data_IF_655745103354
#
_entry.id   IF_655745103354
#
_cell.length_a   1.000
_cell.length_b   1.000
_cell.length_c   1.000
_cell.angle_alpha   90.00
_cell.angle_beta   90.00
_cell.angle_gamma   90.00
#
_symmetry.space_group_name_H-M   'P 1'
#
loop_
_entity.id
_entity.type
_entity.pdbx_description
1 polymer ?
#
# COMPACT_ATOMS: atom_id res chain seq x y z
N UNK A 1 -6.62 16.26 28.22
CA UNK A 1 -5.40 15.08 28.74
C UNK A 1 -5.65 14.46 27.09
N UNK A 2 -4.33 13.46 26.31
CA UNK A 2 -4.86 13.22 24.93
C UNK A 2 -3.41 12.58 24.85
N UNK A 3 -3.66 11.02 23.93
CA UNK A 3 -2.05 10.95 23.23
C UNK A 3 -2.79 10.48 21.61
N UNK A 4 -1.90 11.61 21.08
CA UNK A 4 -1.79 11.40 19.73
C UNK A 4 -0.45 10.91 18.91
N UNK A 5 -0.47 9.73 18.02
CA UNK A 5 -0.15 8.51 17.13
C UNK A 5 -0.06 8.61 15.95
N UNK A 6 1.48 9.75 15.68
CA UNK A 6 1.23 9.83 13.84
C UNK A 6 1.27 8.38 13.10
N UNK A 7 0.80 7.77 12.87
CA UNK A 7 1.05 6.61 12.59
C UNK A 7 1.35 6.59 10.85
N UNK A 8 2.88 6.46 10.52
CA UNK A 8 2.92 5.94 9.15
C UNK A 8 3.60 5.00 8.48
N UNK A 9 3.48 4.49 7.40
CA UNK A 9 4.22 3.18 6.97
C UNK A 9 5.55 3.41 6.57
N UNK A 10 5.85 2.20 7.50
CA UNK A 10 7.83 1.65 7.33
C UNK A 10 8.24 3.05 8.65
N UNK A 11 7.65 3.54 9.60
CA UNK A 11 7.95 4.48 10.88
C UNK A 11 9.12 3.27 11.52
N UNK A 12 10.22 3.62 11.52
CA UNK A 12 11.24 3.53 12.36
C UNK A 12 11.31 3.70 13.95
N UNK A 13 9.96 4.20 14.81
CA UNK A 13 9.81 4.91 15.96
C UNK A 13 7.86 5.22 15.74
N UNK A 14 7.79 3.98 16.55
CA UNK A 14 6.46 4.28 17.12
C UNK A 14 6.17 5.63 17.88
N UNK A 15 5.69 6.75 17.46
CA UNK A 15 5.58 7.92 18.44
C UNK A 15 4.23 8.49 19.37
N UNK A 16 4.62 8.71 20.27
CA UNK A 16 3.35 9.20 20.97
C UNK A 16 3.42 10.40 21.55
N UNK A 17 2.40 11.93 21.24
CA UNK A 17 2.72 13.06 21.81
C UNK A 17 1.49 12.73 22.30
N UNK A 18 2.01 13.30 24.19
CA UNK A 18 1.22 13.31 25.11
C UNK A 18 0.96 14.85 25.69
N UNK A 19 -0.26 15.19 25.99
CA UNK A 19 -1.04 16.52 26.93
C UNK A 19 -1.44 16.08 27.55
N UNK A 20 -0.99 16.37 28.84
CA UNK A 20 -1.23 16.12 30.03
C UNK A 20 -2.10 14.50 30.72
N UNK A 21 -0.88 13.27 30.39
CA UNK A 21 -0.95 12.34 30.68
C UNK A 21 0.40 11.62 31.35
N UNK A 22 -0.56 10.34 32.09
CA UNK A 22 1.08 9.53 32.67
C UNK A 22 1.41 8.45 31.99
N UNK A 23 2.57 8.58 31.04
CA UNK A 23 3.46 7.88 29.84
C UNK A 23 3.52 6.12 30.96
N UNK A 24 2.55 5.28 30.12
CA UNK A 24 2.71 3.82 30.76
C UNK A 24 2.62 3.25 29.72
N UNK A 25 3.37 1.91 30.43
CA UNK A 25 3.79 1.08 28.73
C UNK A 25 3.64 -0.32 29.22
N UNK A 26 3.07 -1.38 29.06
CA UNK A 26 2.65 -2.60 29.47
C UNK A 26 3.52 -3.60 28.17
N UNK A 27 4.07 -4.70 28.67
CA UNK A 27 4.58 -5.96 28.08
C UNK A 27 4.49 -7.14 28.96
N UNK A 28 3.28 -7.87 28.10
CA UNK A 28 3.02 -9.55 28.54
C UNK A 28 4.55 -10.13 28.65
N UNK A 29 5.43 -9.91 28.74
CA UNK A 29 6.34 -10.93 28.96
C UNK A 29 7.29 -10.30 30.50
N UNK A 30 6.74 -9.14 30.31
CA UNK A 30 7.21 -8.11 31.69
C UNK A 30 8.70 -7.00 31.44
N UNK A 31 8.98 -6.58 32.17
CA UNK A 31 10.19 -5.64 31.95
C UNK A 31 11.33 -6.47 33.01
N UNK A 32 12.46 -6.70 32.71
CA UNK A 32 13.40 -7.25 33.64
C UNK A 32 14.67 -6.05 33.79
N UNK A 33 14.59 -4.92 33.52
CA UNK A 33 15.32 -4.00 33.70
C UNK A 33 15.39 -3.19 32.98
N UNK A 34 15.74 -1.18 33.09
CA UNK A 34 16.04 -0.18 32.87
C UNK A 34 16.94 0.38 32.83
N UNK A 35 17.93 1.04 32.09
CA UNK A 35 18.67 2.00 31.81
C UNK A 35 18.57 3.25 31.58
N UNK A 36 18.65 3.83 32.28
CA UNK A 36 18.74 5.79 31.84
C UNK A 36 19.85 6.44 31.26
N UNK A 37 20.08 7.32 30.29
CA UNK A 37 20.97 7.68 29.92
C UNK A 37 20.35 9.80 29.46
N UNK A 38 20.45 10.65 29.77
CA UNK A 38 19.86 12.14 30.12
C UNK A 38 21.18 12.21 28.70
N UNK A 39 20.51 12.89 27.54
CA UNK A 39 21.16 13.44 26.51
C UNK A 39 20.37 15.37 26.17
N UNK A 40 21.37 16.04 26.69
CA UNK A 40 20.84 17.31 27.17
C UNK A 40 19.81 17.53 27.84
N UNK A 41 18.57 17.50 26.17
CA UNK A 41 17.07 17.91 26.80
C UNK A 41 16.10 16.78 26.57
N UNK A 42 16.93 15.41 26.39
CA UNK A 42 15.96 14.45 26.77
C UNK A 42 16.28 13.59 26.90
N UNK A 43 16.15 12.34 27.37
CA UNK A 43 16.41 10.93 27.96
C UNK A 43 15.95 9.52 26.96
N UNK A 44 17.41 8.90 27.63
CA UNK A 44 17.11 7.95 26.59
C UNK A 44 17.04 6.45 27.65
N UNK A 45 15.91 5.75 27.11
CA UNK A 45 15.74 4.67 28.29
C UNK A 45 16.05 3.32 27.40
N UNK A 46 16.71 2.36 27.44
CA UNK A 46 16.49 0.95 27.38
C UNK A 46 16.03 0.04 28.06
N UNK A 47 15.43 -0.58 27.52
CA UNK A 47 14.64 -1.40 28.56
C UNK A 47 14.79 -3.06 27.75
N UNK A 48 15.23 -3.87 28.58
CA UNK A 48 15.48 -4.79 28.40
C UNK A 48 14.08 -6.36 28.85
N UNK A 49 13.55 -6.72 28.33
CA UNK A 49 12.25 -7.76 28.34
C UNK A 49 12.76 -9.04 28.98
N UNK A 50 11.90 -9.39 29.98
CA UNK A 50 12.27 -11.41 30.40
C UNK A 50 12.64 -12.20 29.48
N UNK A 51 12.28 -11.72 28.09
CA UNK A 51 12.78 -12.86 26.90
C UNK A 51 13.71 -12.08 25.87
N UNK A 52 14.89 -11.29 26.69
CA UNK A 52 15.89 -10.88 26.38
C UNK A 52 15.96 -9.47 25.54
N UNK A 53 14.83 -9.61 24.50
CA UNK A 53 14.30 -8.62 23.80
C UNK A 53 14.50 -7.26 24.73
N UNK A 54 15.42 -6.22 23.30
CA UNK A 54 15.42 -4.95 23.79
C UNK A 54 14.96 -3.71 23.24
N UNK A 55 14.16 -2.81 23.77
CA UNK A 55 13.43 -1.83 23.26
C UNK A 55 14.30 -0.39 23.93
N UNK A 56 14.16 0.55 22.66
CA UNK A 56 14.89 1.80 23.35
C UNK A 56 13.32 2.63 23.33
N UNK A 57 13.62 3.82 24.77
CA UNK A 57 12.65 4.58 24.49
C UNK A 57 12.85 5.99 25.06
N UNK A 58 12.67 7.09 23.71
CA UNK A 58 13.08 8.24 23.49
C UNK A 58 12.26 9.32 24.07
N UNK A 59 12.55 9.82 25.53
CA UNK A 59 11.52 11.03 25.98
C UNK A 59 11.96 12.04 25.68
N UNK A 60 11.40 13.43 24.93
CA UNK A 60 11.18 14.65 24.21
C UNK A 60 10.40 15.44 25.47
N UNK A 61 10.34 15.96 26.15
CA UNK A 61 9.85 16.82 26.80
C UNK A 61 9.29 17.95 26.16
N UNK A 62 8.51 18.69 25.99
CA UNK A 62 8.25 20.02 25.87
C UNK A 62 9.13 20.83 26.26
N UNK A 63 9.10 21.03 27.86
CA UNK A 63 9.76 22.09 28.62
C UNK A 63 10.81 20.89 29.66
N UNK A 64 11.72 21.71 29.96
CA UNK A 64 13.24 20.82 30.39
C UNK A 64 12.56 20.70 32.04
N UNK A 65 12.52 19.12 31.79
CA UNK A 65 11.41 18.59 33.42
C UNK A 65 12.64 16.98 33.50
N UNK A 66 12.95 17.21 34.72
CA UNK A 66 13.43 15.53 35.39
C UNK A 66 12.28 14.36 34.51
N UNK A 67 12.61 13.16 34.12
CA UNK A 67 11.49 12.15 33.60
C UNK A 67 12.75 11.01 34.44
N UNK A 68 11.93 10.16 34.81
CA UNK A 68 12.24 8.91 35.30
C UNK A 68 11.23 7.67 34.85
N UNK A 69 11.53 6.36 35.02
CA UNK A 69 10.25 5.35 34.89
C UNK A 69 10.48 4.11 35.52
N UNK A 70 9.45 3.62 36.34
CA UNK A 70 9.65 3.10 37.23
C UNK A 70 9.19 1.08 36.68
N UNK A 71 9.51 0.62 37.57
CA UNK A 71 8.77 -1.01 36.78
C UNK A 71 8.02 -1.26 37.72
N UNK A 72 6.82 -1.24 37.17
CA UNK A 72 5.65 -2.13 37.71
C UNK A 72 5.17 -3.38 38.05
N UNK A 73 6.23 -4.68 37.89
CA UNK A 73 5.43 -5.92 37.49
C UNK A 73 5.63 -6.05 35.41
N UNK A 74 4.62 -5.62 35.45
CA UNK A 74 4.42 -5.95 34.06
C UNK A 74 4.59 -4.91 33.18
N UNK A 75 4.48 -3.62 34.48
CA UNK A 75 3.94 -2.22 34.17
C UNK A 75 5.30 -1.73 34.03
N UNK A 76 5.43 -0.57 32.90
CA UNK A 76 6.64 0.55 32.75
C UNK A 76 6.24 1.93 33.12
N UNK A 77 6.05 2.75 34.28
CA UNK A 77 5.35 3.60 34.38
C UNK A 77 6.30 5.01 35.11
N UNK A 78 6.10 5.80 34.40
CA UNK A 78 6.59 7.45 34.36
C UNK A 78 6.19 7.89 35.97
N UNK A 79 7.62 7.91 37.15
CA UNK A 79 7.37 8.88 37.60
C UNK A 79 6.98 9.97 38.34
N UNK A 80 6.62 10.83 37.41
CA UNK A 80 6.56 12.53 37.88
C UNK A 80 5.07 13.05 37.09
N UNK A 81 4.09 11.89 37.18
CA UNK A 81 2.69 12.00 36.89
C UNK A 81 2.22 12.35 35.42
N UNK A 82 2.18 13.87 35.43
CA UNK A 82 1.83 14.53 33.68
C UNK A 82 3.13 14.80 33.41
N UNK A 83 3.13 14.49 31.94
CA UNK A 83 3.78 14.34 31.10
C UNK A 83 3.56 15.37 29.79
N UNK A 84 4.11 16.62 29.22
CA UNK A 84 3.76 16.93 28.16
C UNK A 84 5.26 17.38 26.81
N UNK A 85 5.04 16.56 25.97
CA UNK A 85 6.03 16.31 25.19
C UNK A 85 6.06 14.85 24.05
N UNK A 86 6.53 14.27 23.62
CA UNK A 86 6.26 12.88 23.00
C UNK A 86 7.47 11.97 23.16
N UNK A 87 7.21 10.86 23.25
CA UNK A 87 8.30 9.07 23.35
C UNK A 87 7.90 8.56 22.13
N UNK A 88 9.16 7.87 21.46
CA UNK A 88 9.53 7.15 20.84
C UNK A 88 9.64 5.93 21.13
N UNK A 89 9.43 5.06 20.62
CA UNK A 89 9.66 3.28 20.74
C UNK A 89 10.11 2.83 19.48
N UNK A 90 11.83 2.41 19.72
CA UNK A 90 12.45 1.29 18.61
C UNK A 90 12.61 0.11 19.34
N UNK A 91 12.96 -0.86 18.20
CA UNK A 91 12.94 -2.38 18.75
C UNK A 91 14.41 -2.35 18.21
N UNK A 92 15.24 -2.75 19.03
CA UNK A 92 16.59 -3.32 18.83
C UNK A 92 16.98 -4.74 18.38
N UNK A 93 16.97 -5.13 17.11
CA UNK A 93 17.45 -6.74 16.67
C UNK A 93 18.36 -7.45 17.49
N UNK A 94 17.86 -8.42 17.77
CA UNK A 94 19.02 -9.52 18.49
C UNK A 94 20.62 -9.25 17.95
N UNK A 95 20.63 -9.58 16.71
CA UNK A 95 21.70 -9.66 16.14
C UNK A 95 22.58 -8.32 15.10
N UNK A 96 22.57 -7.19 15.96
CA UNK A 96 22.66 -6.03 15.12
C UNK A 96 23.01 -4.84 15.78
N UNK A 97 24.75 -5.21 16.19
CA UNK A 97 25.20 -3.89 17.23
C UNK A 97 25.18 -2.41 16.69
N UNK A 98 25.22 -1.90 15.48
CA UNK A 98 25.08 -1.04 15.03
C UNK A 98 23.64 -0.23 15.05
N UNK A 99 22.33 -1.12 15.41
CA UNK A 99 21.06 -0.76 15.77
C UNK A 99 21.21 0.54 16.73
N UNK A 100 21.21 0.33 17.49
CA UNK A 100 21.25 1.56 18.85
C UNK A 100 22.18 2.82 18.19
N UNK A 101 23.14 2.83 18.02
CA UNK A 101 23.96 4.13 17.17
C UNK A 101 22.92 4.63 16.10
N UNK A 102 22.53 3.80 15.04
CA UNK A 102 21.52 4.42 13.80
C UNK A 102 20.25 4.92 14.58
N UNK A 103 19.61 4.26 15.35
CA UNK A 103 18.18 4.82 16.11
C UNK A 103 18.77 5.96 16.55
N UNK A 104 19.47 6.18 17.32
CA UNK A 104 19.95 7.15 18.50
C UNK A 104 20.34 8.79 17.61
N UNK A 105 21.16 8.37 16.21
CA UNK A 105 21.34 9.39 15.18
C UNK A 105 20.38 10.13 14.85
N UNK A 106 18.89 9.25 15.21
CA UNK A 106 17.94 9.81 14.31
C UNK A 106 16.43 9.83 15.29
N UNK A 107 16.81 9.78 16.37
CA UNK A 107 15.65 9.90 17.34
C UNK A 107 15.19 11.62 17.27
N UNK A 108 14.41 11.20 17.72
CA UNK A 108 13.06 13.02 17.66
C UNK A 108 12.83 13.26 16.14
N UNK A 109 12.85 12.98 14.96
CA UNK A 109 12.69 13.49 14.32
C UNK A 109 11.94 11.87 14.24
N UNK A 110 10.70 12.21 13.20
CA UNK A 110 9.66 11.27 12.57
C UNK A 110 8.93 11.90 11.66
N UNK A 111 8.14 10.86 10.99
CA UNK A 111 7.39 11.37 9.98
C UNK A 111 5.88 11.76 10.48
N UNK A 112 5.15 12.58 9.68
CA UNK A 112 3.51 12.81 10.01
C UNK A 112 2.88 12.30 8.83
N UNK A 113 3.00 12.74 7.67
CA UNK A 113 2.60 12.11 6.49
C UNK A 113 3.40 11.42 5.41
N UNK A 114 3.10 11.07 4.35
CA UNK A 114 3.74 10.84 2.80
C UNK A 114 2.66 11.50 1.99
N UNK A 115 3.41 12.45 1.06
CA UNK A 115 3.29 12.84 -0.41
C UNK A 115 3.82 12.01 -0.95
N UNK A 116 3.13 11.89 -2.32
CA UNK A 116 3.42 10.87 -3.69
C UNK A 116 3.11 11.63 -4.75
N UNK A 117 4.41 11.94 -5.58
CA UNK A 117 4.23 12.84 -6.58
C UNK A 117 4.68 11.42 -7.90
N UNK A 118 4.08 11.70 -8.77
CA UNK A 118 4.61 10.87 -10.22
C UNK A 118 4.70 11.25 -11.60
N UNK A 119 5.53 10.88 -12.38
CA UNK A 119 6.02 11.58 -13.70
C UNK A 119 5.74 9.83 -14.70
N UNK A 120 5.56 10.35 -16.07
CA UNK A 120 6.25 9.51 -16.60
C UNK A 120 6.68 9.78 -17.81
N UNK A 121 7.86 9.45 -18.41
CA UNK A 121 8.29 9.58 -19.44
C UNK A 121 8.60 8.34 -20.07
N UNK A 122 8.32 8.30 -21.67
CA UNK A 122 8.67 7.10 -22.87
C UNK A 122 8.20 5.97 -21.90
N UNK A 123 8.83 4.96 -22.18
CA UNK A 123 8.81 3.79 -21.05
C UNK A 123 9.60 3.79 -19.29
N UNK A 124 9.50 5.13 -18.90
CA UNK A 124 10.37 5.38 -17.84
C UNK A 124 9.14 6.12 -16.62
N UNK A 125 8.69 5.13 -15.24
CA UNK A 125 8.16 5.71 -14.45
C UNK A 125 8.57 6.19 -13.36
N UNK A 126 8.70 7.56 -13.30
CA UNK A 126 9.55 7.97 -11.97
C UNK A 126 8.42 8.66 -10.79
N UNK A 127 8.73 7.96 -9.21
CA UNK A 127 7.80 8.70 -8.21
C UNK A 127 8.27 8.95 -7.42
N UNK A 128 7.77 9.94 -6.34
CA UNK A 128 8.86 10.53 -5.35
C UNK A 128 7.78 9.94 -3.93
N UNK A 129 8.17 9.73 -2.88
CA UNK A 129 7.62 9.50 -1.36
C UNK A 129 8.19 10.84 -0.87
N UNK A 130 7.49 11.56 -0.48
CA UNK A 130 8.21 13.13 0.31
C UNK A 130 7.65 12.42 1.40
N UNK A 131 7.93 12.84 2.83
CA UNK A 131 7.96 12.61 4.09
C UNK A 131 7.68 14.10 4.60
N UNK A 132 6.52 14.42 5.11
CA UNK A 132 6.68 15.16 5.87
C UNK A 132 6.60 15.09 7.42
N UNK A 133 7.51 15.83 7.90
CA UNK A 133 8.29 15.59 9.06
C UNK A 133 8.04 16.46 10.48
N UNK A 134 8.04 15.93 11.83
CA UNK A 134 8.90 16.51 13.03
C UNK A 134 10.49 16.48 12.84
N UNK A 135 10.36 17.43 13.09
CA UNK A 135 12.13 17.84 12.86
C UNK A 135 12.66 17.81 14.53
N UNK A 136 13.56 17.07 14.94
CA UNK A 136 14.31 17.28 16.12
C UNK A 136 15.91 17.74 15.48
N UNK A 137 16.22 19.29 15.99
CA UNK A 137 17.53 19.46 15.76
C UNK A 137 18.31 19.12 14.54
N UNK A 138 17.31 19.34 13.27
CA UNK A 138 17.79 18.67 12.08
C UNK A 138 18.12 16.93 11.79
N UNK A 139 17.88 16.23 12.55
CA UNK A 139 18.49 14.82 12.72
C UNK A 139 17.39 14.74 11.32
N UNK A 140 18.31 13.24 10.57
CA UNK A 140 17.65 12.65 9.54
C UNK A 140 16.42 11.96 10.22
N UNK A 141 15.88 11.84 9.15
CA UNK A 141 14.70 10.92 9.46
C UNK A 141 14.92 9.59 9.31
N UNK A 142 14.39 8.24 9.81
CA UNK A 142 15.08 7.20 9.29
C UNK A 142 13.68 6.14 9.19
N UNK A 143 13.88 5.41 8.22
CA UNK A 143 12.17 5.00 7.46
C UNK A 143 12.55 3.35 6.89
N UNK A 144 11.76 2.70 7.37
CA UNK A 144 11.94 1.39 7.06
C UNK A 144 11.04 1.21 5.49
N UNK A 145 12.24 0.56 4.76
CA UNK A 145 11.62 0.16 2.78
C UNK A 145 11.68 -1.09 3.05
N UNK A 146 10.27 -1.21 2.10
CA UNK A 146 10.19 -3.05 1.84
C UNK A 146 10.88 -3.52 0.64
N UNK A 147 11.29 -4.62 0.20
CA UNK A 147 11.95 -4.69 -0.53
C UNK A 147 11.09 -4.64 -2.16
N UNK A 148 10.15 -4.47 -2.45
CA UNK A 148 10.07 -3.91 -3.75
C UNK A 148 10.22 -2.04 -3.49
N UNK A 149 10.19 -1.92 -2.59
CA UNK A 149 10.75 -0.40 -2.61
C UNK A 149 12.29 0.00 -2.99
N UNK A 150 12.97 -1.32 -2.34
CA UNK A 150 14.76 -0.61 -2.63
C UNK A 150 14.86 -1.16 -3.79
N UNK A 151 14.28 -1.84 -4.42
CA UNK A 151 14.26 -2.64 -6.27
C UNK A 151 13.72 -1.42 -7.09
N UNK A 152 13.47 -0.45 -6.38
CA UNK A 152 12.92 0.89 -7.28
C UNK A 152 13.54 1.94 -7.05
N UNK A 153 13.77 2.16 -6.01
CA UNK A 153 15.18 2.73 -5.34
C UNK A 153 15.79 3.94 -6.86
N UNK A 154 16.05 5.14 -7.11
CA UNK A 154 17.23 5.90 -7.83
C UNK A 154 18.54 5.64 -7.02
N UNK A 155 19.62 5.81 -7.85
CA UNK A 155 21.13 6.05 -7.13
C UNK A 155 20.89 6.75 -5.51
N UNK A 156 20.95 8.03 -5.71
CA UNK A 156 20.65 8.95 -4.71
C UNK A 156 19.96 8.05 -3.46
N UNK A 157 18.76 7.66 -3.67
CA UNK A 157 17.98 6.89 -2.35
C UNK A 157 18.62 5.92 -2.21
N UNK A 158 18.73 5.07 -3.32
CA UNK A 158 19.83 3.98 -2.45
C UNK A 158 21.47 4.03 -1.62
N UNK A 159 21.90 5.29 -2.13
CA UNK A 159 23.17 5.32 -1.22
C UNK A 159 22.45 5.92 -0.11
N UNK A 160 21.80 5.90 0.81
CA UNK A 160 21.12 6.66 1.88
C UNK A 160 20.78 5.05 2.85
N UNK A 161 21.04 3.97 2.52
CA UNK A 161 20.44 2.84 3.35
C UNK A 161 21.53 2.66 4.51
N UNK A 162 20.83 2.14 5.41
CA UNK A 162 21.42 1.69 6.70
C UNK A 162 21.62 0.34 6.93
N UNK A 163 22.50 0.05 8.10
CA UNK A 163 22.43 -1.52 8.73
C UNK A 163 21.72 -2.00 9.09
N UNK A 164 20.62 -1.08 9.35
CA UNK A 164 19.34 -1.46 10.34
C UNK A 164 18.03 -2.35 9.55
N UNK A 165 17.90 -3.38 10.27
CA UNK A 165 16.98 -4.03 9.37
C UNK A 165 15.73 -4.55 10.21
N UNK A 166 14.75 -5.23 9.98
CA UNK A 166 13.38 -6.07 10.36
C UNK A 166 12.42 -6.68 10.03
N UNK A 167 12.23 -7.76 10.19
CA UNK A 167 10.95 -8.24 9.30
C UNK A 167 9.98 -7.71 9.30
N UNK A 168 9.22 -7.56 8.20
CA UNK A 168 7.92 -7.46 7.78
C UNK A 168 7.17 -8.32 8.40
N UNK A 169 5.39 -8.59 8.69
CA UNK A 169 4.77 -9.17 8.97
C UNK A 169 4.72 -10.53 8.00
N UNK A 170 4.68 -9.45 6.94
CA UNK A 170 3.78 -10.55 5.38
C UNK A 170 5.31 -10.12 4.40
N UNK A 171 5.72 -9.34 4.39
CA UNK A 171 6.55 -9.15 3.02
C UNK A 171 8.03 -9.26 2.92
N UNK A 172 8.74 -9.45 4.14
CA UNK A 172 10.00 -10.09 3.85
C UNK A 172 10.89 -9.38 5.25
N UNK A 173 12.05 -9.08 4.39
CA UNK A 173 12.66 -7.74 5.54
C UNK A 173 13.14 -6.41 4.92
N UNK A 174 12.97 -5.82 5.69
CA UNK A 174 12.92 -4.47 5.70
C UNK A 174 13.74 -3.80 5.95
N UNK A 175 14.19 -3.12 5.33
CA UNK A 175 15.96 -2.00 5.41
C UNK A 175 15.38 -0.78 5.88
N UNK A 176 15.96 0.27 6.93
CA UNK A 176 16.12 1.08 7.18
C UNK A 176 16.96 2.20 6.50
N UNK A 177 16.24 3.65 6.05
CA UNK A 177 17.33 4.39 4.99
C UNK A 177 17.11 5.77 5.66
N UNK A 178 18.20 6.69 5.62
CA UNK A 178 18.12 8.22 6.08
C UNK A 178 17.20 8.88 4.82
N UNK A 179 16.60 9.95 5.52
CA UNK A 179 16.40 11.13 4.55
C UNK A 179 14.68 11.28 4.15
N UNK A 180 14.38 12.67 3.99
CA UNK A 180 12.99 12.94 4.04
C UNK A 180 12.25 12.79 2.54
N UNK A 181 12.92 12.27 2.00
CA UNK A 181 12.24 11.34 0.54
C UNK A 181 13.00 10.17 0.05
N UNK A 182 12.10 9.44 -0.54
CA UNK A 182 12.28 8.33 -1.39
C UNK A 182 12.12 8.45 -2.75
N UNK A 183 13.08 8.74 -3.64
CA UNK A 183 13.09 8.51 -5.48
C UNK A 183 13.02 7.46 -5.68
N UNK A 184 12.19 7.26 -6.50
CA UNK A 184 11.71 5.73 -7.58
C UNK A 184 11.70 5.70 -8.61
N UNK A 185 12.29 4.31 -9.17
CA UNK A 185 12.43 4.58 -11.21
C UNK A 185 12.06 2.98 -11.20
N UNK A 186 11.37 3.22 -12.05
CA UNK A 186 10.40 2.08 -12.91
C UNK A 186 11.05 2.12 -14.61
N UNK A 187 11.98 1.55 -14.96
CA UNK A 187 12.80 1.76 -16.27
C UNK A 187 11.86 1.07 -17.60
N UNK A 188 11.43 -0.17 -17.32
CA UNK A 188 10.83 -0.44 -18.16
C UNK A 188 9.02 -0.68 -18.29
N UNK A 189 8.66 0.14 -18.13
CA UNK A 189 6.94 0.19 -17.94
C UNK A 189 6.77 -0.12 -19.50
N UNK A 190 5.15 -1.51 -19.78
CA UNK A 190 5.29 -2.45 -20.72
C UNK A 190 4.20 -1.40 -21.69
N UNK A 191 5.05 -0.26 -22.29
CA UNK A 191 4.38 0.54 -23.34
C UNK A 191 3.54 -0.19 -24.48
N UNK A 192 4.00 -1.04 -24.54
CA UNK A 192 3.76 -2.04 -25.93
C UNK A 192 2.79 -2.90 -25.80
N UNK A 193 2.28 -2.83 -24.87
CA UNK A 193 1.00 -3.92 -24.43
C UNK A 193 -0.30 -3.36 -25.32
N UNK A 194 -0.65 -3.79 -26.23
CA UNK A 194 -2.20 -3.25 -26.63
C UNK A 194 -3.23 -4.88 -26.75
N UNK A 195 -4.76 -4.17 -27.58
CA UNK A 195 -5.19 -4.96 -27.34
C UNK A 195 -4.99 -6.71 -28.19
N UNK A 196 -3.90 -6.79 -29.02
CA UNK A 196 -3.62 -7.90 -29.38
C UNK A 196 -2.59 -8.98 -28.48
N UNK A 197 -2.39 -9.73 -28.77
CA UNK A 197 -1.78 -11.03 -28.29
C UNK A 197 -0.44 -10.45 -28.02
N UNK A 198 0.27 -10.32 -26.41
CA UNK A 198 1.31 -9.90 -26.19
C UNK A 198 2.37 -10.68 -26.83
N UNK A 199 3.82 -10.33 -27.12
CA UNK A 199 4.82 -11.38 -27.43
C UNK A 199 6.11 -10.85 -26.62
N UNK A 200 6.72 -11.22 -25.89
CA UNK A 200 7.73 -10.81 -25.42
C UNK A 200 8.71 -10.40 -26.46
N UNK A 201 8.61 -10.94 -27.70
CA UNK A 201 9.58 -10.37 -29.02
C UNK A 201 9.28 -9.34 -29.89
N UNK A 202 8.46 -8.99 -29.27
CA UNK A 202 7.16 -8.05 -29.84
C UNK A 202 7.13 -7.96 -31.19
N UNK A 203 7.11 -9.68 -31.83
CA UNK A 203 6.98 -10.32 -32.98
C UNK A 203 4.88 -9.52 -33.17
N UNK A 204 4.81 -9.01 -34.36
CA UNK A 204 3.23 -8.75 -34.73
C UNK A 204 3.02 -10.57 -34.97
N UNK A 205 1.46 -11.20 -34.26
CA UNK A 205 1.15 -12.00 -34.28
C UNK A 205 0.75 -12.52 -36.17
N UNK A 206 1.22 -13.92 -36.01
CA UNK A 206 0.88 -15.08 -37.46
C UNK A 206 0.37 -15.55 -37.47
N UNK A 207 -0.92 -16.03 -38.42
CA UNK A 207 -1.31 -17.33 -37.99
C UNK A 207 -1.76 -18.20 -39.72
N UNK A 208 -1.57 -19.24 -39.13
CA UNK A 208 -1.70 -20.20 -40.50
C UNK A 208 -2.90 -20.18 -40.84
N UNK A 209 -3.30 -20.39 -42.32
CA UNK A 209 -4.77 -20.93 -42.74
C UNK A 209 -5.40 -21.35 -42.10
N UNK A 210 -5.26 -22.78 -41.39
CA UNK A 210 -5.38 -23.64 -40.46
C UNK A 210 -6.37 -23.11 -39.15
N UNK A 211 -5.41 -22.42 -38.51
CA UNK A 211 -5.80 -21.82 -37.21
C UNK A 211 -6.73 -20.31 -37.50
N UNK A 212 -6.39 -19.27 -38.41
CA UNK A 212 -7.75 -18.92 -39.08
C UNK A 212 -9.09 -19.60 -39.33
N UNK A 213 -8.78 -20.48 -39.96
CA UNK A 213 -9.76 -21.58 -40.18
C UNK A 213 -10.67 -21.82 -39.09
N UNK A 214 -9.82 -22.56 -37.89
CA UNK A 214 -10.47 -22.62 -36.83
C UNK A 214 -11.25 -21.83 -35.87
N UNK A 215 -10.49 -20.37 -36.31
CA UNK A 215 -10.99 -19.55 -34.91
C UNK A 215 -11.96 -19.12 -35.93
N UNK A 216 -12.13 -18.76 -37.03
CA UNK A 216 -13.71 -18.83 -37.88
C UNK A 216 -14.83 -19.58 -37.59
N UNK A 217 -14.21 -21.04 -37.54
CA UNK A 217 -15.36 -21.67 -37.62
C UNK A 217 -15.84 -21.51 -35.87
N UNK A 218 -15.06 -21.23 -34.67
CA UNK A 218 -15.21 -20.95 -33.06
C UNK A 218 -16.29 -19.70 -33.12
N UNK A 219 -15.70 -18.90 -33.84
CA UNK A 219 -16.29 -17.58 -34.19
C UNK A 219 -17.73 -17.16 -34.37
N UNK A 220 -18.35 -18.22 -35.76
CA UNK A 220 -19.51 -17.99 -36.10
C UNK A 220 -20.26 -19.33 -34.76
N UNK A 221 -19.97 -20.09 -34.07
CA UNK A 221 -20.73 -20.87 -33.14
C UNK A 221 -20.93 -19.48 -31.87
N UNK A 222 -19.56 -19.12 -31.73
CA UNK A 222 -19.79 -17.73 -30.71
C UNK A 222 -21.17 -17.11 -30.97
N UNK A 223 -21.12 -16.32 -32.20
CA UNK A 223 -21.79 -15.48 -32.60
C UNK A 223 -23.57 -16.10 -32.51
N UNK A 224 -23.27 -17.39 -33.07
CA UNK A 224 -25.01 -17.84 -33.10
C UNK A 224 -25.32 -18.03 -31.58
N UNK A 225 -24.92 -17.98 -30.73
CA UNK A 225 -25.19 -17.46 -29.00
C UNK A 225 -26.10 -16.58 -28.90
N UNK A 226 -26.96 -16.06 -27.93
CA UNK A 226 -27.62 -14.99 -27.53
C UNK A 226 -26.67 -14.44 -26.49
N UNK A 227 -25.74 -13.67 -26.55
CA UNK A 227 -25.27 -12.84 -25.87
C UNK A 227 -25.90 -12.54 -24.21
N UNK A 228 -27.22 -12.04 -24.59
CA UNK A 228 -28.03 -11.39 -23.40
C UNK A 228 -29.04 -12.06 -22.47
N UNK A 229 -28.76 -13.45 -22.76
CA UNK A 229 -29.49 -14.55 -22.26
C UNK A 229 -28.22 -15.35 -21.60
N UNK A 230 -27.16 -14.66 -21.53
CA UNK A 230 -25.81 -15.48 -20.99
C UNK A 230 -25.45 -13.96 -19.40
N UNK A 231 -26.18 -12.80 -19.58
CA UNK A 231 -25.53 -11.86 -18.81
C UNK A 231 -26.51 -12.22 -17.30
N UNK A 232 -25.84 -12.29 -16.44
CA UNK A 232 -26.71 -12.78 -15.19
C UNK A 232 -27.52 -10.92 -14.80
N UNK A 233 -28.31 -10.88 -14.58
CA UNK A 233 -29.82 -10.39 -14.05
C UNK A 233 -29.00 -9.62 -12.71
N UNK A 234 -28.14 -10.33 -11.99
CA UNK A 234 -28.39 -10.21 -10.41
C UNK A 234 -26.58 -10.05 -10.14
N UNK A 235 -25.45 -9.97 -10.91
CA UNK A 235 -24.42 -10.11 -10.56
C UNK A 235 -23.32 -9.30 -12.03
N UNK A 236 -22.87 -7.70 -11.39
CA UNK A 236 -21.80 -6.94 -12.19
C UNK A 236 -20.79 -7.86 -13.20
N UNK A 237 -20.07 -8.93 -12.10
CA UNK A 237 -18.96 -9.70 -11.71
C UNK A 237 -19.31 -10.35 -12.94
N UNK A 238 -20.12 -11.48 -12.70
CA UNK A 238 -20.32 -12.20 -14.25
C UNK A 238 -20.68 -12.00 -15.28
N UNK A 239 -21.66 -11.01 -15.31
CA UNK A 239 -22.10 -10.24 -16.61
C UNK A 239 -20.92 -9.60 -16.99
N UNK A 240 -19.72 -8.75 -16.41
CA UNK A 240 -18.59 -7.89 -16.89
C UNK A 240 -18.05 -9.36 -17.49
N UNK A 241 -17.42 -10.24 -16.99
CA UNK A 241 -16.77 -11.64 -17.90
C UNK A 241 -17.17 -12.06 -18.68
N UNK A 242 -18.82 -11.94 -18.96
CA UNK A 242 -19.61 -12.48 -20.49
C UNK A 242 -19.52 -11.47 -21.39
N UNK A 243 -19.58 -10.12 -20.70
CA UNK A 243 -19.54 -8.87 -21.63
C UNK A 243 -17.87 -8.71 -22.29
N UNK A 244 -17.11 -8.86 -21.49
CA UNK A 244 -15.72 -9.36 -21.83
C UNK A 244 -15.23 -10.25 -23.13
N UNK A 245 -16.01 -11.60 -22.51
CA UNK A 245 -15.66 -12.70 -23.71
C UNK A 245 -16.44 -12.31 -25.14
N UNK A 246 -17.44 -11.89 -25.19
CA UNK A 246 -17.85 -11.26 -26.36
C UNK A 246 -16.84 -10.42 -26.67
N UNK A 247 -16.57 -9.18 -26.26
CA UNK A 247 -15.96 -8.01 -26.50
C UNK A 247 -14.35 -8.92 -27.41
N UNK A 248 -13.71 -9.81 -26.60
CA UNK A 248 -12.59 -10.18 -27.00
C UNK A 248 -13.10 -11.14 -28.39
N UNK A 249 -14.65 -11.35 -28.59
CA UNK A 249 -14.56 -12.28 -29.79
C UNK A 249 -14.46 -11.07 -30.98
N UNK A 250 -15.25 -10.57 -30.88
CA UNK A 250 -15.68 -9.11 -31.76
C UNK A 250 -14.39 -8.52 -32.20
N UNK A 251 -13.25 -8.37 -31.09
CA UNK A 251 -12.25 -7.60 -31.68
C UNK A 251 -11.48 -8.78 -32.53
N UNK A 252 -11.51 -10.04 -32.22
CA UNK A 252 -10.74 -10.78 -32.76
C UNK A 252 -11.17 -11.16 -34.56
N UNK A 253 -12.51 -11.15 -34.84
CA UNK A 253 -13.07 -11.14 -35.71
C UNK A 253 -12.92 -10.23 -36.66
N UNK A 254 -12.36 -8.83 -36.30
CA UNK A 254 -12.45 -7.72 -36.75
C UNK A 254 -10.77 -7.85 -37.13
N UNK A 255 -10.41 -7.95 -36.12
CA UNK A 255 -8.81 -7.55 -36.05
C UNK A 255 -7.75 -8.36 -36.59
N UNK A 256 -8.46 -10.29 -36.63
CA UNK A 256 -7.55 -11.29 -36.64
C UNK A 256 -7.97 -12.17 -37.91
N UNK A 257 -9.30 -11.95 -38.39
CA UNK A 257 -10.24 -12.61 -38.91
C UNK A 257 -10.30 -11.71 -40.33
N UNK A 258 -10.25 -10.72 -40.00
CA UNK A 258 -10.93 -9.28 -41.26
C UNK A 258 -11.64 -9.31 -41.66
N UNK A 259 -12.55 -10.10 -40.71
CA UNK A 259 -14.07 -10.13 -41.63
C UNK A 259 -15.25 -9.30 -40.98
N UNK A 260 -15.18 -7.53 -41.66
CA UNK A 260 -15.87 -6.97 -41.04
C UNK A 260 -17.77 -6.66 -41.04
N UNK A 261 -18.03 -7.52 -41.91
CA UNK A 261 -20.01 -8.23 -41.62
C UNK A 261 -19.78 -8.60 -40.77
N UNK A 262 -18.71 -9.54 -40.46
CA UNK A 262 -18.88 -10.68 -39.26
C UNK A 262 -18.81 -9.67 -37.53
N UNK A 263 -17.69 -8.99 -38.20
CA UNK A 263 -17.37 -7.91 -36.73
C UNK A 263 -18.77 -7.50 -36.57
N UNK A 264 -19.38 -6.66 -37.74
CA UNK A 264 -20.41 -5.65 -36.78
C UNK A 264 -22.01 -6.39 -36.82
N UNK A 265 -22.03 -7.50 -37.08
CA UNK A 265 -23.23 -8.34 -36.29
C UNK A 265 -22.67 -8.80 -35.26
N UNK A 266 -21.32 -9.15 -34.74
CA UNK A 266 -21.18 -9.15 -33.59
C UNK A 266 -21.01 -8.01 -32.43
N UNK A 267 -20.71 -6.88 -32.67
CA UNK A 267 -21.00 -5.35 -32.44
C UNK A 267 -22.18 -5.36 -31.93
N UNK A 268 -22.92 -5.33 -32.78
CA UNK A 268 -24.22 -4.87 -32.86
C UNK A 268 -25.02 -5.87 -31.80
N UNK A 269 -25.03 -7.04 -31.32
CA UNK A 269 -25.00 -7.84 -30.24
C UNK A 269 -24.95 -7.30 -28.80
N UNK A 270 -23.46 -7.29 -29.37
CA UNK A 270 -22.44 -6.96 -27.81
C UNK A 270 -23.46 -5.46 -26.79
N UNK A 271 -23.27 -4.51 -28.12
CA UNK A 271 -23.76 -3.23 -27.65
C UNK A 271 -25.42 -3.42 -26.91
N UNK A 272 -25.81 -4.26 -27.80
CA UNK A 272 -27.54 -4.64 -27.32
C UNK A 272 -27.21 -4.95 -25.92
N UNK A 273 -26.63 -5.71 -25.19
CA UNK A 273 -26.57 -6.67 -23.97
C UNK A 273 -25.79 -5.24 -23.30
N UNK A 274 -25.29 -4.47 -23.82
CA UNK A 274 -24.11 -3.68 -22.53
C UNK A 274 -24.99 -2.64 -22.39
N UNK A 275 -25.93 -2.38 -23.14
CA UNK A 275 -26.45 -0.53 -22.88
C UNK A 275 -27.19 -0.62 -21.88
N UNK A 276 -28.24 -1.84 -21.02
CA UNK A 276 -28.54 -1.65 -20.15
C UNK A 276 -27.93 -1.26 -18.87
N UNK A 277 -26.18 -1.67 -18.67
CA UNK A 277 -25.45 -0.85 -17.86
C UNK A 277 -25.08 0.45 -17.91
N UNK A 278 -24.91 1.13 -19.47
CA UNK A 278 -24.65 2.66 -19.83
C UNK A 278 -25.98 3.23 -18.69
N UNK A 279 -26.97 2.93 -19.42
CA UNK A 279 -28.23 3.38 -19.05
C UNK A 279 -29.06 3.24 -17.70
N UNK A 280 -27.97 2.48 -16.52
CA UNK A 280 -27.73 2.41 -15.27
C UNK A 280 -29.35 1.11 -14.74
N UNK A 281 -29.55 0.92 -15.81
CA UNK A 281 -31.08 0.38 -15.89
C UNK A 281 -31.40 -1.36 -15.90
N UNK A 282 -29.82 -1.82 -14.63
CA UNK A 282 -30.20 -3.32 -14.22
C UNK A 282 -31.04 -2.98 -13.27
N UNK A 283 -31.58 -4.36 -12.79
CA UNK A 283 -31.82 -4.94 -11.42
C UNK A 283 -31.99 -4.49 -10.47
N UNK A 284 -30.27 -4.56 -10.00
CA UNK A 284 -29.93 -3.42 -9.03
C UNK A 284 -29.10 -2.05 -10.19
N UNK A 285 -29.12 -1.12 -9.66
CA UNK A 285 -28.37 -0.13 -9.99
C UNK A 285 -27.39 0.34 -9.73
N UNK A 286 -26.45 1.19 -10.23
CA UNK A 286 -25.02 1.71 -9.45
C UNK A 286 -25.40 2.87 -9.02
N UNK A 287 -25.04 3.17 -7.67
CA UNK A 287 -25.50 4.35 -7.35
C UNK A 287 -24.14 4.97 -6.33
N UNK A 288 -23.99 6.32 -6.40
CA UNK A 288 -23.12 6.88 -5.40
C UNK A 288 -23.37 7.23 -4.17
N UNK A 289 -22.51 6.64 -3.47
CA UNK A 289 -22.66 6.80 -2.29
C UNK A 289 -21.81 7.78 -1.25
N UNK A 290 -22.28 8.66 -0.71
CA UNK A 290 -22.02 10.11 -0.17
C UNK A 290 -21.16 10.36 0.72
N UNK A 291 -20.83 8.93 1.54
CA UNK A 291 -20.57 8.51 2.72
C UNK A 291 -18.35 8.27 2.47
N UNK A 292 -18.79 7.19 1.93
CA UNK A 292 -16.94 7.20 1.26
C UNK A 292 -17.03 7.37 -0.18
N UNK A 293 -17.71 8.01 -0.77
CA UNK A 293 -17.40 9.24 -1.87
C UNK A 293 -17.23 8.00 -3.33
N UNK A 294 -17.76 6.49 -3.23
CA UNK A 294 -17.77 5.64 -3.99
C UNK A 294 -18.83 5.74 -4.88
N UNK A 295 -18.92 4.41 -6.32
CA UNK A 295 -19.97 3.84 -6.85
C UNK A 295 -19.89 2.38 -6.42
N UNK A 296 -21.54 2.23 -5.57
CA UNK A 296 -21.88 0.65 -5.34
C UNK A 296 -22.88 0.11 -6.41
N UNK A 297 -23.04 -0.92 -6.03
CA UNK A 297 -24.25 -1.38 -6.42
C UNK A 297 -25.68 -1.35 -5.25
N UNK A 298 -26.40 -0.89 -5.57
CA UNK A 298 -27.70 -1.02 -4.51
C UNK A 298 -27.96 -2.12 -3.92
N UNK A 299 -27.83 -3.45 -4.60
CA UNK A 299 -27.49 -4.52 -4.08
C UNK A 299 -27.15 -4.89 -2.42
N UNK A 300 -26.08 -4.32 -2.24
CA UNK A 300 -25.60 -4.29 -0.93
C UNK A 300 -26.25 -3.59 0.07
N UNK A 301 -27.19 -2.89 -0.56
CA UNK A 301 -28.65 -2.35 0.99
C UNK A 301 -29.90 -3.39 0.68
N UNK A 302 -30.27 -3.66 -0.49
CA UNK A 302 -31.42 -4.56 -0.74
C UNK A 302 -31.33 -5.83 -0.04
N UNK A 303 -30.20 -6.24 -0.08
CA UNK A 303 -29.78 -7.49 0.09
C UNK A 303 -29.29 -7.28 1.93
N UNK A 304 -29.79 -8.43 2.91
CA UNK A 304 -29.19 -8.28 4.17
C UNK A 304 -27.77 -8.88 4.35
N UNK A 305 -27.36 -9.81 3.36
CA UNK A 305 -26.37 -10.11 3.15
C UNK A 305 -24.98 -10.25 2.29
N UNK A 306 -25.52 -8.82 1.33
CA UNK A 306 -24.33 -8.63 0.64
C UNK A 306 -23.57 -7.84 0.85
N UNK A 307 -22.02 -8.79 0.73
CA UNK A 307 -20.90 -8.24 1.08
C UNK A 307 -20.61 -6.84 -0.02
N UNK A 308 -20.42 -5.89 0.37
CA UNK A 308 -19.94 -4.81 -0.41
C UNK A 308 -18.60 -4.71 -1.24
N UNK A 309 -18.67 -5.23 -2.81
CA UNK A 309 -17.48 -5.14 -3.55
C UNK A 309 -17.64 -4.00 -3.82
N UNK A 310 -16.57 -2.98 -3.50
CA UNK A 310 -16.12 -1.60 -3.95
C UNK A 310 -15.79 -1.97 -5.06
N UNK A 311 -16.16 -1.22 -6.54
CA UNK A 311 -14.83 -1.39 -7.55
C UNK A 311 -14.50 -0.10 -7.79
N UNK A 312 -13.47 0.32 -7.23
CA UNK A 312 -12.70 1.33 -7.41
C UNK A 312 -12.45 1.87 -9.28
N UNK A 313 -12.93 2.48 -9.88
CA UNK A 313 -12.95 3.07 -11.00
C UNK A 313 -11.17 3.63 -10.68
#
# INVERSE_FOLDING_TARGET
KKIEMPLVRGMAYVTGIYTDLTPIFTSVVGFRNIEKKQIDDYYKFKATLHDGKKWLLYVFPKEKSEFNFEIEGVTLKATNGTFNGFIQLAKIPIDNDDAESILDASAGTYATKILLSASVSGNTGSYTFRFETHDYKNNSLLHFAMPHHIVSFDSDTASRKTNLSLPSPTNGLMVAYTGKYWNMLENDLPVNINFFPYSPSAKKPSYSKEALEMIRKAAIDEIAQDFCLQIDPNSYYFSGKVLSKFALLCFSIKNILKNDTLAEECLTKLKDCFMPFVKNSRTYKLVYEKTWLGIVTEQGFVKDNCRIWSVFL
#
